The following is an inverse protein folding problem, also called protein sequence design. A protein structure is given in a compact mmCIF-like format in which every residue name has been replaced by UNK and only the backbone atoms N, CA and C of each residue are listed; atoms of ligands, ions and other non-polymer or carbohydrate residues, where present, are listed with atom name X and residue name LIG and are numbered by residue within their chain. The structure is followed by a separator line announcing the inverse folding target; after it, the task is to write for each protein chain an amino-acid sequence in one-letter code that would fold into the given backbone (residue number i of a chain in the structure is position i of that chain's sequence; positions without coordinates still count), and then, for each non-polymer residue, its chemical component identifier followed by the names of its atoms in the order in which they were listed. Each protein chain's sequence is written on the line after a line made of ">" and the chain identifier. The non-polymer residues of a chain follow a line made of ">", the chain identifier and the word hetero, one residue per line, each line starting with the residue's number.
data_IF_569612479247
#
_entry.id   IF_569612479247
#
_cell.length_a   1.000
_cell.length_b   1.000
_cell.length_c   1.000
_cell.angle_alpha   90.00
_cell.angle_beta   90.00
_cell.angle_gamma   90.00
#
_symmetry.space_group_name_H-M   'P 1'
#
loop_
_entity.id
_entity.type
_entity.pdbx_description
1 polymer ?
#
# COMPACT_ATOMS: atom_id res chain seq x y z
N UNK A 1 -12.72 14.05 -13.88
CA UNK A 1 -11.30 14.10 -13.33
C UNK A 1 -10.37 14.24 -14.72
N UNK A 2 -8.86 15.47 -14.43
CA UNK A 2 -8.43 15.87 -15.17
C UNK A 2 -6.99 14.21 -14.82
N UNK A 3 -6.64 13.92 -16.30
CA UNK A 3 -5.58 12.65 -16.38
C UNK A 3 -4.91 12.92 -15.47
N UNK A 4 -4.39 14.03 -15.18
CA UNK A 4 -2.74 14.08 -13.98
C UNK A 4 -3.42 14.10 -12.70
N UNK A 5 -4.55 13.99 -12.50
CA UNK A 5 -5.14 14.09 -11.32
C UNK A 5 -4.97 12.35 -11.10
N UNK A 6 -5.77 11.76 -12.01
CA UNK A 6 -6.04 10.31 -12.23
C UNK A 6 -4.66 9.15 -12.00
N UNK A 7 -3.81 10.17 -12.58
CA UNK A 7 -2.46 9.42 -12.17
C UNK A 7 -1.58 9.48 -10.98
N UNK A 8 -1.63 10.99 -10.45
CA UNK A 8 -1.38 10.74 -9.20
C UNK A 8 -2.14 10.03 -7.78
N UNK A 9 -3.06 9.65 -7.87
CA UNK A 9 -3.95 8.82 -7.47
C UNK A 9 -3.87 7.32 -7.72
N UNK A 10 -3.47 7.11 -8.58
CA UNK A 10 -2.56 5.41 -9.47
C UNK A 10 -1.47 5.57 -8.59
N UNK A 11 -0.50 6.31 -8.28
CA UNK A 11 1.04 6.35 -8.10
C UNK A 11 0.83 6.34 -6.63
N UNK A 12 0.04 7.18 -5.83
CA UNK A 12 -0.23 6.86 -4.36
C UNK A 12 -0.64 6.02 -4.14
N UNK A 13 -1.73 5.54 -4.85
CA UNK A 13 -1.66 3.72 -4.39
C UNK A 13 -0.96 2.78 -4.42
N UNK A 14 -0.29 2.91 -5.44
CA UNK A 14 0.91 2.09 -5.63
C UNK A 14 2.40 1.99 -4.31
N UNK A 15 2.44 3.51 -4.38
CA UNK A 15 3.52 3.84 -2.82
C UNK A 15 2.79 2.97 -2.03
N UNK A 16 1.39 3.40 -1.62
CA UNK A 16 1.04 2.85 -0.21
C UNK A 16 0.95 1.16 -0.22
N UNK A 17 0.74 0.43 -1.41
CA UNK A 17 0.90 -0.78 -1.21
C UNK A 17 2.08 -1.33 -1.05
N UNK A 18 3.45 -0.65 -2.16
CA UNK A 18 4.37 -1.41 -1.78
C UNK A 18 5.35 -0.99 -0.27
N UNK A 19 4.41 0.17 0.55
CA UNK A 19 5.07 0.36 1.72
C UNK A 19 4.13 -0.35 2.63
N UNK A 20 3.05 -0.82 1.98
CA UNK A 20 2.13 -1.54 3.08
C UNK A 20 2.78 -3.57 3.06
N UNK A 21 3.20 -3.52 1.16
CA UNK A 21 3.88 -4.93 1.65
C UNK A 21 5.55 -5.14 2.20
N UNK A 22 5.96 -3.96 2.11
CA UNK A 22 7.60 -3.93 2.80
C UNK A 22 6.99 -4.49 4.41
N UNK A 23 6.22 -3.49 4.90
CA UNK A 23 5.74 -3.82 5.98
C UNK A 23 5.19 -5.21 6.74
N UNK A 24 4.29 -5.42 5.61
CA UNK A 24 3.91 -7.18 5.83
C UNK A 24 5.59 -8.09 5.80
N UNK A 25 5.91 -8.19 4.52
CA UNK A 25 7.39 -8.56 4.70
C UNK A 25 8.36 -8.95 5.87
N UNK A 26 8.21 -7.39 6.65
CA UNK A 26 8.73 -7.31 7.96
C UNK A 26 7.91 -8.30 9.34
N UNK A 27 6.65 -8.16 9.16
CA UNK A 27 5.90 -8.65 9.96
C UNK A 27 5.70 -10.11 9.51
N UNK A 28 6.19 -10.41 8.56
CA UNK A 28 6.55 -12.58 8.44
C UNK A 28 7.67 -12.96 8.72
N UNK A 29 8.39 -11.87 8.88
CA UNK A 29 10.11 -12.05 9.48
C UNK A 29 11.22 -12.33 7.91
N UNK A 30 10.44 -12.29 6.82
CA UNK A 30 10.55 -12.55 5.64
C UNK A 30 11.99 -11.85 5.22
N UNK A 31 11.92 -10.48 6.03
CA UNK A 31 12.78 -9.10 5.95
C UNK A 31 14.05 -9.24 7.45
N UNK A 32 15.29 -9.26 7.04
CA UNK A 32 15.79 -9.30 8.27
C UNK A 32 15.91 -7.76 9.07
N UNK A 33 15.10 -7.11 9.56
CA UNK A 33 15.08 -6.34 10.17
C UNK A 33 14.56 -6.74 11.49
N UNK A 34 15.64 -6.34 12.59
CA UNK A 34 14.84 -6.87 13.71
C UNK A 34 13.99 -5.49 14.23
N UNK A 35 13.08 -6.07 14.66
CA UNK A 35 11.54 -4.95 15.18
C UNK A 35 11.56 -5.29 16.41
N UNK A 36 12.32 -5.87 17.48
CA UNK A 36 12.31 -5.92 18.80
C UNK A 36 12.43 -5.00 19.30
N UNK A 37 13.79 -4.20 18.88
CA UNK A 37 14.05 -3.02 19.25
C UNK A 37 12.91 -1.67 19.26
N UNK A 38 12.17 -1.71 18.54
CA UNK A 38 11.14 -0.79 18.04
C UNK A 38 9.83 -0.50 19.22
N UNK A 39 10.08 -1.07 20.41
CA UNK A 39 9.37 -0.87 21.66
C UNK A 39 7.64 -0.89 21.11
N UNK A 40 7.48 -1.42 19.44
CA UNK A 40 6.08 -1.96 19.19
C UNK A 40 5.50 -3.30 19.15
N UNK A 41 4.51 -3.53 19.19
CA UNK A 41 4.14 -4.61 19.40
C UNK A 41 3.89 -5.14 17.59
N UNK A 42 4.78 -6.11 17.36
CA UNK A 42 4.44 -7.15 15.88
C UNK A 42 3.01 -6.65 15.14
N UNK A 43 1.98 -7.31 15.85
CA UNK A 43 1.07 -7.34 15.19
C UNK A 43 0.14 -5.86 15.05
N UNK A 44 0.81 -4.67 15.53
CA UNK A 44 0.70 -3.43 14.66
C UNK A 44 1.48 -2.83 13.78
N UNK A 45 2.73 -3.89 13.23
CA UNK A 45 3.10 -3.66 12.06
C UNK A 45 2.41 -4.37 10.81
N UNK A 46 1.72 -5.60 11.56
CA UNK A 46 1.14 -6.58 10.47
C UNK A 46 -0.17 -5.71 10.01
N UNK A 47 -0.65 -5.09 11.13
CA UNK A 47 -1.97 -4.37 10.72
C UNK A 47 -2.24 -2.88 9.97
N UNK A 48 -1.45 -2.08 10.08
CA UNK A 48 -1.08 -1.22 8.96
C UNK A 48 -0.32 -1.51 8.26
N UNK A 49 0.80 -2.69 7.70
CA UNK A 49 0.97 -3.18 6.43
C UNK A 49 -0.34 -3.71 5.61
N UNK A 50 -0.68 -4.62 6.30
CA UNK A 50 -2.42 -4.74 5.77
C UNK A 50 -3.36 -3.80 5.03
N UNK A 51 -3.68 -2.61 6.24
CA UNK A 51 -4.51 -1.86 5.96
C UNK A 51 -3.27 -0.96 4.33
N UNK A 52 -2.45 -0.64 4.48
CA UNK A 52 -1.69 0.00 3.25
C UNK A 52 -1.79 -0.95 2.24
N UNK A 53 -1.28 -1.99 2.49
CA UNK A 53 -1.17 -2.82 1.11
C UNK A 53 -2.87 -3.29 0.32
N UNK A 54 -3.47 -3.84 1.13
CA UNK A 54 -4.82 -3.73 1.02
C UNK A 54 -5.87 -2.50 0.03
N UNK A 55 -5.39 -1.29 1.32
CA UNK A 55 -6.10 0.07 0.44
C UNK A 55 -5.57 0.67 -1.02
N UNK A 56 -3.63 0.56 -0.85
CA UNK A 56 -2.98 0.66 -1.72
C UNK A 56 -3.82 0.53 -3.31
N UNK A 57 -3.96 -1.12 -2.66
CA UNK A 57 -3.71 -2.16 -4.61
C UNK A 57 -5.46 -1.32 -4.53
N UNK A 58 -6.52 -1.23 -3.75
CA UNK A 58 -8.01 -0.92 -3.81
C UNK A 58 -7.83 0.27 -4.71
N UNK A 59 -7.46 1.45 -4.33
CA UNK A 59 -6.92 2.92 -4.88
C UNK A 59 -6.09 2.29 -6.56
N UNK A 60 -5.02 2.00 -6.32
CA UNK A 60 -4.15 1.72 -7.55
C UNK A 60 -5.61 0.76 -8.83
N UNK A 61 -5.79 0.20 -8.27
CA UNK A 61 -6.58 -0.93 -9.30
C UNK A 61 -8.49 0.03 -9.86
N UNK A 62 -8.88 0.08 -8.75
CA UNK A 62 -10.05 1.30 -8.88
C UNK A 62 -9.89 2.12 -10.04
N UNK A 63 -8.24 3.51 -9.83
CA UNK A 63 -7.82 4.12 -10.76
C UNK A 63 -7.29 3.61 -12.70
N UNK A 64 -6.72 2.54 -12.04
CA UNK A 64 -6.62 2.11 -13.29
C UNK A 64 -7.50 1.62 -14.03
N UNK A 65 -8.63 0.70 -13.81
CA UNK A 65 -9.71 0.27 -14.37
C UNK A 65 -10.64 1.38 -14.74
N UNK A 66 -10.62 2.28 -14.06
CA UNK A 66 -11.70 3.31 -14.55
C UNK A 66 -10.68 4.06 -16.08
N UNK A 67 -10.71 3.75 -16.89
CA UNK A 67 -10.37 3.68 -17.84
C UNK A 67 -11.39 4.86 -18.88
N UNK A 68 -11.28 5.51 -19.00
CA UNK A 68 -12.36 6.86 -19.30
C UNK A 68 -13.46 6.02 -20.04
N UNK A 69 -15.11 6.41 -19.67
CA UNK A 69 -16.31 6.11 -20.25
C UNK A 69 -16.09 7.41 -21.16
N UNK A 70 -15.81 6.55 -22.40
CA UNK A 70 -15.48 7.84 -23.41
C UNK A 70 -17.31 7.43 -24.15
N UNK A 71 -18.07 8.56 -23.65
CA UNK A 71 -19.47 9.10 -24.02
C UNK A 71 -18.47 10.79 -24.92
#
# INVERSE_FOLDING_TARGET
>A
MNQQSRLIFMLSGAFDSLLGAVALLIYFGIFPVDISSWNTPRWVIGLIGGVLFFSGIAIFTYFSTKTDNVE
#
